data_IF_381692134968
#
_entry.id   IF_381692134968
#
_cell.length_a   1.000
_cell.length_b   1.000
_cell.length_c   1.000
_cell.angle_alpha   90.00
_cell.angle_beta   90.00
_cell.angle_gamma   90.00
#
_symmetry.space_group_name_H-M   'P 1'
#
loop_
_entity.id
_entity.type
_entity.pdbx_description
1 polymer ?
#
# COMPACT_ATOMS: atom_id res chain seq x y z
N UNK A 1 41.64 0.73 6.41
CA UNK A 1 41.78 0.64 8.01
C UNK A 1 41.07 2.07 8.52
N UNK A 2 41.10 3.09 8.91
CA UNK A 2 40.42 4.31 9.20
C UNK A 2 39.07 4.28 8.72
N UNK A 3 38.23 4.18 7.72
CA UNK A 3 36.72 3.99 7.27
C UNK A 3 36.24 2.78 8.36
N UNK A 4 36.84 1.80 8.32
CA UNK A 4 35.65 0.42 8.88
C UNK A 4 35.97 1.11 10.14
N UNK A 5 37.61 1.84 11.41
CA UNK A 5 37.21 1.79 12.54
C UNK A 5 36.10 3.11 12.65
N UNK A 6 35.89 4.21 11.90
CA UNK A 6 35.08 5.20 11.85
C UNK A 6 33.69 4.61 11.72
N UNK A 7 33.25 3.40 11.37
CA UNK A 7 31.71 2.65 11.02
C UNK A 7 31.74 1.69 12.02
N UNK A 8 32.67 1.24 12.63
CA UNK A 8 32.14 0.13 13.89
C UNK A 8 32.20 1.30 15.26
N UNK A 9 32.66 2.36 15.53
CA UNK A 9 32.65 3.53 16.07
C UNK A 9 31.18 3.83 15.88
N UNK A 10 30.68 4.20 14.80
CA UNK A 10 29.41 5.04 14.67
C UNK A 10 28.48 4.09 14.62
N UNK A 11 28.63 2.68 14.70
CA UNK A 11 27.59 1.71 15.01
C UNK A 11 27.30 1.26 16.02
N UNK A 12 28.51 1.13 17.34
CA UNK A 12 28.28 1.50 18.78
C UNK A 12 27.72 2.25 19.32
N UNK A 13 28.14 3.89 18.90
CA UNK A 13 27.33 4.91 18.87
C UNK A 13 25.58 4.93 18.75
N UNK A 14 25.52 4.28 17.32
CA UNK A 14 24.14 4.74 17.16
C UNK A 14 22.97 3.03 18.02
N UNK A 15 23.77 1.98 18.40
CA UNK A 15 22.83 1.16 19.21
C UNK A 15 23.17 1.47 20.66
N UNK A 16 23.66 2.91 21.03
CA UNK A 16 23.25 3.62 22.24
C UNK A 16 22.51 5.00 22.01
N UNK A 17 21.96 5.18 21.04
CA UNK A 17 21.24 6.41 20.71
C UNK A 17 19.64 5.73 20.39
N UNK A 18 18.87 6.43 20.74
CA UNK A 18 17.32 7.06 21.01
C UNK A 18 16.92 6.40 19.58
N UNK A 19 17.60 7.23 18.40
CA UNK A 19 17.08 7.45 17.07
C UNK A 19 16.82 6.01 16.39
N UNK A 20 18.06 5.06 16.46
CA UNK A 20 18.00 3.53 16.13
C UNK A 20 16.93 3.07 16.66
N UNK A 21 16.66 2.71 18.09
CA UNK A 21 15.68 2.24 18.42
C UNK A 21 14.16 2.35 18.52
N UNK A 22 14.01 4.20 17.91
CA UNK A 22 12.49 4.37 17.26
C UNK A 22 12.44 3.72 15.26
N UNK A 23 13.54 3.73 15.45
CA UNK A 23 13.39 3.08 13.74
C UNK A 23 13.19 1.49 13.55
N UNK A 24 13.90 0.81 14.66
CA UNK A 24 13.62 -0.70 15.07
C UNK A 24 11.99 -0.91 15.27
N UNK A 25 11.79 0.21 16.40
CA UNK A 25 10.20 -0.03 16.83
C UNK A 25 9.10 0.18 16.08
N UNK A 26 9.12 1.48 15.30
CA UNK A 26 8.42 1.38 14.20
C UNK A 26 7.99 0.65 13.04
N UNK A 27 9.36 0.10 12.74
CA UNK A 27 9.17 -1.27 11.29
C UNK A 27 8.30 -2.43 11.95
N UNK A 28 9.02 -2.78 13.70
CA UNK A 28 7.77 -3.74 14.25
C UNK A 28 5.99 -3.26 14.51
N UNK A 29 5.74 -1.84 14.79
CA UNK A 29 4.63 -1.31 14.47
C UNK A 29 3.88 -1.61 13.32
N UNK A 30 4.72 -1.21 12.37
CA UNK A 30 4.49 -1.37 10.83
C UNK A 30 3.96 -3.01 10.35
N UNK A 31 4.69 -3.56 11.06
CA UNK A 31 4.51 -5.53 10.87
C UNK A 31 3.55 -5.92 11.61
N UNK A 32 3.24 -5.26 13.03
CA UNK A 32 2.23 -5.92 13.62
C UNK A 32 0.53 -5.19 13.06
N UNK A 33 0.71 -3.72 12.66
CA UNK A 33 -0.36 -3.50 11.85
C UNK A 33 -0.70 -4.15 10.14
N UNK A 34 0.54 -5.08 9.58
CA UNK A 34 0.75 -6.23 8.54
C UNK A 34 0.15 -7.21 9.24
N UNK A 35 0.20 -7.41 9.79
CA UNK A 35 -0.04 -8.96 10.63
C UNK A 35 -1.52 -8.55 11.07
N UNK A 36 -2.20 -7.71 11.97
CA UNK A 36 -2.83 -8.23 12.62
C UNK A 36 -4.32 -6.87 12.00
N UNK A 37 -4.16 -6.11 11.56
CA UNK A 37 -4.98 -4.77 10.69
C UNK A 37 -5.10 -5.48 9.04
N UNK A 38 -4.25 -5.85 8.80
CA UNK A 38 -4.40 -6.10 7.15
C UNK A 38 -4.50 -7.76 6.94
N UNK A 39 -6.29 -7.58 6.42
CA UNK A 39 -6.02 -9.67 6.30
C UNK A 39 -5.26 -9.94 5.18
N UNK A 40 -5.50 -11.47 4.93
CA UNK A 40 -4.33 -12.17 3.87
C UNK A 40 -5.66 -11.66 2.66
N UNK A 41 -6.55 -11.49 2.65
CA UNK A 41 -7.75 -11.38 1.42
C UNK A 41 -8.72 -10.37 2.08
N UNK A 42 -8.23 -8.98 1.68
CA UNK A 42 -9.67 -8.44 2.01
C UNK A 42 -10.52 -8.31 0.94
N UNK A 43 -11.23 -9.48 1.41
CA UNK A 43 -12.90 -9.80 0.35
C UNK A 43 -13.67 -8.14 0.99
N UNK A 44 -13.76 -7.52 0.00
CA UNK A 44 -14.90 -6.19 -0.05
C UNK A 44 -16.14 -7.14 -0.19
N UNK A 45 -16.81 -7.83 0.90
CA UNK A 45 -18.29 -8.01 1.28
C UNK A 45 -19.00 -7.22 0.55
N UNK A 46 -19.28 -7.34 -0.66
CA UNK A 46 -20.41 -6.15 -1.20
C UNK A 46 -21.89 -6.89 -0.54
N UNK A 47 -22.43 -5.80 0.70
CA UNK A 47 -23.82 -6.29 0.97
C UNK A 47 -24.89 -5.88 0.03
N UNK A 48 -25.92 -6.65 -0.47
CA UNK A 48 -26.90 -6.51 -1.61
C UNK A 48 -28.36 -6.77 -0.45
N UNK A 49 -29.18 -6.05 -0.24
CA UNK A 49 -30.62 -6.58 -0.15
C UNK A 49 -31.09 -6.87 -1.15
N UNK A 50 -31.81 -7.90 -1.07
CA UNK A 50 -32.97 -8.73 -1.74
C UNK A 50 -34.18 -8.87 -1.49
N UNK A 51 -35.09 -8.47 -2.44
CA UNK A 51 -36.79 -9.12 -2.59
C UNK A 51 -37.10 -9.86 -3.31
N UNK A 52 -37.42 -11.04 -3.00
CA UNK A 52 -38.52 -11.85 -4.10
C UNK A 52 -39.51 -11.74 -4.32
N UNK A 53 -40.21 -11.01 -5.71
CA UNK A 53 -41.44 -10.50 -5.73
C UNK A 53 -42.50 -11.55 -6.69
N UNK A 54 -42.15 -12.57 -5.74
CA UNK A 54 -43.29 -13.45 -6.80
C UNK A 54 -43.68 -14.53 -5.95
N UNK A 55 -44.42 -15.61 -6.53
CA UNK A 55 -45.27 -16.73 -5.75
C UNK A 55 -44.48 -17.18 -4.84
N UNK A 56 -44.72 -17.68 -3.96
CA UNK A 56 -43.88 -18.64 -2.65
C UNK A 56 -42.99 -19.68 -3.17
N UNK A 57 -43.64 -20.19 -4.23
CA UNK A 57 -42.86 -21.50 -4.48
C UNK A 57 -41.98 -21.26 -5.73
N UNK A 58 -42.25 -20.15 -6.50
CA UNK A 58 -41.05 -19.73 -6.96
C UNK A 58 -39.88 -19.12 -6.62
N UNK A 59 -39.82 -18.69 -5.39
CA UNK A 59 -39.48 -17.69 -4.07
C UNK A 59 -38.43 -19.16 -3.80
N UNK A 60 -38.73 -20.47 -3.13
CA UNK A 60 -38.02 -20.84 -2.33
C UNK A 60 -37.44 -21.60 -3.67
N UNK A 61 -38.06 -21.91 -5.00
CA UNK A 61 -36.88 -22.73 -5.93
C UNK A 61 -35.70 -21.59 -5.88
N UNK A 62 -35.72 -19.99 -6.01
CA UNK A 62 -34.72 -19.67 -6.50
C UNK A 62 -33.36 -19.44 -5.13
N UNK A 63 -34.27 -19.53 -4.08
CA UNK A 63 -33.78 -19.73 -2.92
C UNK A 63 -32.85 -20.56 -3.21
N UNK A 64 -32.95 -22.11 -3.47
CA UNK A 64 -32.40 -22.84 -3.07
C UNK A 64 -31.57 -22.94 -4.38
N UNK A 65 -31.80 -22.39 -5.28
CA UNK A 65 -30.85 -22.26 -6.63
C UNK A 65 -29.40 -21.38 -5.77
N UNK A 66 -29.96 -20.76 -5.28
CA UNK A 66 -28.63 -19.61 -4.70
C UNK A 66 -28.14 -20.49 -3.64
N UNK A 67 -28.37 -21.35 -3.09
CA UNK A 67 -27.77 -22.29 -1.94
C UNK A 67 -27.15 -23.44 -2.48
N UNK A 68 -27.82 -23.55 -4.10
CA UNK A 68 -26.65 -24.30 -4.20
C UNK A 68 -26.04 -24.69 -5.47
N UNK A 69 -25.69 -22.82 -5.92
CA UNK A 69 -24.41 -22.35 -6.69
C UNK A 69 -23.20 -22.50 -5.90
N UNK A 70 -23.24 -22.32 -4.52
CA UNK A 70 -22.08 -22.17 -3.35
C UNK A 70 -21.62 -22.99 -2.74
N UNK A 71 -20.72 -24.23 -2.78
CA UNK A 71 -20.41 -25.23 -1.98
C UNK A 71 -19.78 -25.06 -0.44
N UNK A 72 -20.24 -23.32 -0.19
CA UNK A 72 -20.16 -23.20 1.46
C UNK A 72 -20.71 -22.33 1.81
N UNK A 73 -22.19 -21.91 1.18
CA UNK A 73 -23.70 -21.21 1.75
C UNK A 73 -24.36 -21.52 2.51
N UNK A 74 -23.74 -21.27 4.02
CA UNK A 74 -24.87 -21.33 4.87
C UNK A 74 -25.43 -20.61 4.88
N UNK A 75 -27.05 -20.90 4.75
CA UNK A 75 -27.78 -19.65 5.09
C UNK A 75 -28.28 -19.51 6.15
N UNK A 76 -27.45 -18.38 7.21
CA UNK A 76 -28.50 -18.08 8.36
C UNK A 76 -29.64 -16.74 8.52
N UNK A 77 -30.19 -16.91 9.32
CA UNK A 77 -31.24 -16.38 9.80
C UNK A 77 -30.36 -14.84 11.21
N UNK A 78 -30.59 -13.87 10.06
CA UNK A 78 -30.11 -12.58 10.69
C UNK A 78 -31.26 -11.54 10.71
N UNK A 79 -31.43 -10.50 12.17
CA UNK A 79 -32.54 -9.75 12.11
C UNK A 79 -31.56 -8.48 12.21
N UNK A 80 -31.67 -7.81 11.02
CA UNK A 80 -30.92 -6.63 10.74
C UNK A 80 -32.03 -5.43 11.65
N UNK A 81 -31.14 -4.78 12.57
CA UNK A 81 -31.83 -3.14 13.19
C UNK A 81 -31.80 -2.21 12.71
N UNK A 82 -32.33 -1.11 12.10
CA UNK A 82 -32.23 -0.10 12.25
C UNK A 82 -33.12 1.12 11.99
N UNK A 83 -32.92 2.35 12.75
CA UNK A 83 -33.75 3.20 13.41
C UNK A 83 -34.78 2.24 14.79
N UNK A 84 -34.38 1.39 15.30
CA UNK A 84 -35.18 0.45 16.22
C UNK A 84 -36.32 -0.13 15.76
N UNK A 85 -36.28 -0.14 14.14
CA UNK A 85 -37.19 -1.16 13.99
C UNK A 85 -36.25 -2.86 12.87
N UNK A 86 -36.98 -3.42 13.24
CA UNK A 86 -36.04 -4.96 13.43
C UNK A 86 -36.62 -5.75 11.75
N UNK A 87 -35.97 -6.11 11.06
CA UNK A 87 -36.13 -6.17 9.84
C UNK A 87 -35.29 -7.81 9.65
N UNK A 88 -36.53 -9.18 9.42
CA UNK A 88 -35.86 -10.13 9.58
C UNK A 88 -34.91 -10.42 8.04
N UNK A 89 -33.93 -11.15 8.00
CA UNK A 89 -33.14 -11.32 6.67
C UNK A 89 -32.70 -12.67 6.88
N UNK A 90 -32.50 -13.55 5.35
CA UNK A 90 -31.80 -14.60 5.56
C UNK A 90 -30.48 -14.13 4.96
N UNK A 91 -29.44 -14.31 5.35
CA UNK A 91 -28.09 -13.35 5.11
C UNK A 91 -27.76 -15.22 4.10
N UNK A 92 -27.49 -15.16 3.32
CA UNK A 92 -26.61 -16.03 1.72
C UNK A 92 -25.24 -15.39 1.76
N UNK A 93 -24.44 -16.16 2.68
CA UNK A 93 -22.64 -15.71 2.36
C UNK A 93 -22.26 -16.35 0.38
N UNK A 94 -21.45 -15.72 0.13
CA UNK A 94 -20.55 -15.85 -1.47
C UNK A 94 -19.53 -15.08 -0.93
N UNK A 95 -18.37 -15.66 -2.52
CA UNK A 95 -17.23 -15.17 -1.78
C UNK A 95 -16.86 -13.80 -1.65
N UNK A 96 -17.73 -13.12 -2.34
CA UNK A 96 -17.29 -11.76 -2.97
C UNK A 96 -18.76 -10.78 -2.08
N UNK A 97 -19.59 -11.63 -1.54
CA UNK A 97 -20.92 -11.01 -1.55
C UNK A 97 -22.14 -11.29 -0.43
N UNK A 98 -22.13 -10.69 0.22
CA UNK A 98 -23.41 -11.01 1.44
C UNK A 98 -25.09 -10.40 0.94
N UNK A 99 -25.72 -11.58 0.26
CA UNK A 99 -26.87 -11.27 0.08
C UNK A 99 -27.95 -11.30 1.13
N UNK A 100 -28.48 -10.57 1.61
CA UNK A 100 -30.03 -10.22 2.51
C UNK A 100 -31.32 -10.35 2.02
N UNK A 101 -31.48 -11.53 1.80
CA UNK A 101 -33.31 -11.39 1.57
C UNK A 101 -33.97 -11.79 2.47
N UNK A 102 -34.51 -10.29 2.19
CA UNK A 102 -35.39 -9.34 3.23
C UNK A 102 -37.06 -9.73 2.38
N UNK A 103 -38.15 -9.78 3.20
CA UNK A 103 -39.52 -9.68 3.41
C UNK A 103 -40.68 -8.90 2.61
N UNK A 104 -39.47 -7.69 2.17
CA UNK A 104 -40.35 -6.78 1.55
C UNK A 104 -39.68 -6.00 0.69
N UNK A 105 -40.00 -5.13 -0.16
CA UNK A 105 -39.66 -3.69 -1.50
C UNK A 105 -39.39 -2.89 -0.72
N UNK A 106 -40.15 -2.47 0.19
CA UNK A 106 -39.85 -1.46 1.27
C UNK A 106 -38.82 -1.41 2.14
N UNK A 107 -38.20 -2.65 2.83
CA UNK A 107 -37.45 -3.21 3.86
C UNK A 107 -36.44 -2.62 2.44
N UNK A 108 -36.12 -3.55 1.54
CA UNK A 108 -34.83 -3.40 0.66
C UNK A 108 -34.91 -1.80 0.39
N UNK A 109 -36.04 -0.86 -0.26
CA UNK A 109 -35.58 0.11 -0.50
C UNK A 109 -34.89 1.13 1.27
N UNK A 110 -35.80 1.08 2.06
CA UNK A 110 -35.15 1.45 3.43
C UNK A 110 -33.56 1.25 3.89
N UNK A 111 -33.39 -0.06 4.06
CA UNK A 111 -31.98 -0.62 4.14
C UNK A 111 -30.89 -0.28 3.52
N UNK A 112 -31.31 -0.38 2.05
CA UNK A 112 -30.55 0.23 0.93
C UNK A 112 -30.05 1.60 1.06
N UNK A 113 -30.95 2.07 1.42
CA UNK A 113 -30.60 4.07 1.41
C UNK A 113 -29.90 4.44 2.44
N UNK A 114 -30.50 3.83 3.52
CA UNK A 114 -30.06 4.14 5.25
C UNK A 114 -28.69 3.81 5.09
N UNK A 115 -28.22 3.00 4.53
CA UNK A 115 -26.97 2.04 4.85
C UNK A 115 -25.94 2.37 3.78
N UNK A 116 -26.40 3.11 2.69
CA UNK A 116 -25.60 3.41 0.96
C UNK A 116 -25.48 1.93 0.18
N UNK A 117 -26.31 1.15 0.29
CA UNK A 117 -25.85 -0.07 -0.44
C UNK A 117 -26.78 -0.59 -1.43
N UNK A 118 -26.68 -1.44 -2.03
CA UNK A 118 -27.44 -1.52 -3.07
C UNK A 118 -28.33 -2.39 -2.97
N UNK A 119 -29.78 -2.40 -3.18
CA UNK A 119 -31.57 -2.86 -3.06
C UNK A 119 -31.41 -3.62 -4.48
N UNK A 120 -31.68 -4.75 -4.30
CA UNK A 120 -32.75 -5.36 -5.82
C UNK A 120 -33.75 -5.68 -5.25
N UNK A 121 -34.94 -6.01 -6.30
CA UNK A 121 -35.92 -6.68 -6.25
C UNK A 121 -36.21 -7.14 -7.39
N UNK A 122 -36.46 -8.60 -7.33
CA UNK A 122 -36.76 -9.43 -8.27
C UNK A 122 -37.90 -9.92 -7.90
N UNK A 123 -38.39 -9.65 -9.89
CA UNK A 123 -40.25 -10.09 -9.91
C UNK A 123 -39.63 -10.94 -11.49
N UNK A 124 -41.16 -11.90 -11.45
CA UNK A 124 -41.44 -12.82 -12.65
C UNK A 124 -42.31 -11.63 -13.75
N UNK A 125 -41.59 -11.57 -14.76
CA UNK A 125 -42.54 -11.05 -15.86
C UNK A 125 -43.72 -12.13 -16.58
N UNK A 126 -44.60 -10.71 -17.18
CA UNK A 126 -45.49 -11.84 -18.02
C UNK A 126 -44.78 -13.09 -19.21
N UNK A 127 -43.50 -12.75 -19.08
CA UNK A 127 -42.50 -13.64 -19.95
C UNK A 127 -42.30 -15.23 -19.51
N UNK A 128 -42.43 -15.34 -18.15
CA UNK A 128 -41.90 -15.90 -17.02
C UNK A 128 -40.18 -15.75 -16.90
N UNK A 129 -39.37 -15.19 -17.52
CA UNK A 129 -38.44 -14.23 -16.97
C UNK A 129 -38.17 -13.50 -16.00
N UNK A 130 -36.92 -13.67 -15.18
CA UNK A 130 -36.51 -12.52 -14.07
C UNK A 130 -36.36 -11.10 -14.18
N UNK A 131 -37.18 -10.13 -13.99
CA UNK A 131 -36.57 -8.65 -14.00
C UNK A 131 -36.14 -8.52 -12.62
N UNK A 132 -34.70 -7.46 -12.96
CA UNK A 132 -34.74 -7.25 -11.65
C UNK A 132 -35.12 -5.42 -11.80
N UNK A 133 -35.14 -4.87 -10.55
CA UNK A 133 -35.39 -4.04 -10.16
C UNK A 133 -34.14 -3.05 -9.43
N UNK A 134 -33.20 -2.51 -9.40
CA UNK A 134 -31.94 -2.06 -8.75
C UNK A 134 -32.25 -0.86 -7.86
N UNK A 135 -31.93 -0.27 -6.41
CA UNK A 135 -31.99 0.71 -5.94
C UNK A 135 -30.45 1.05 -5.80
N UNK A 136 -29.60 1.69 -6.01
CA UNK A 136 -28.54 2.48 -6.68
C UNK A 136 -28.90 3.84 -5.80
N UNK A 137 -27.69 4.25 -5.25
CA UNK A 137 -27.16 5.45 -4.51
C UNK A 137 -27.01 6.59 -4.99
N UNK A 138 -26.82 6.77 -6.37
CA UNK A 138 -26.30 7.31 -7.71
C UNK A 138 -25.08 8.00 -8.01
N UNK A 139 -23.98 7.69 -6.61
CA UNK A 139 -22.81 7.73 -6.99
C UNK A 139 -21.98 6.81 -7.65
N UNK A 140 -22.59 5.45 -8.30
CA UNK A 140 -21.91 4.83 -8.61
C UNK A 140 -21.72 4.74 -9.84
N UNK A 141 -20.74 4.07 -10.01
CA UNK A 141 -19.93 4.76 -11.64
C UNK A 141 -20.92 3.84 -12.96
N UNK A 142 -20.39 4.63 -13.84
CA UNK A 142 -21.79 4.10 -15.02
C UNK A 142 -20.95 2.81 -15.59
N UNK A 143 -19.97 2.34 -15.34
CA UNK A 143 -19.79 0.63 -15.85
C UNK A 143 -20.40 -0.15 -14.74
N UNK A 144 -20.30 0.14 -13.25
CA UNK A 144 -21.92 -0.42 -12.80
C UNK A 144 -22.99 -0.53 -13.24
N UNK A 145 -23.33 0.39 -13.26
CA UNK A 145 -24.97 0.99 -14.02
C UNK A 145 -25.07 -0.35 -14.90
N UNK A 146 -24.52 0.12 -16.07
CA UNK A 146 -24.20 -0.39 -17.70
C UNK A 146 -24.21 -2.18 -17.67
N UNK A 147 -22.89 -2.70 -16.01
CA UNK A 147 -22.79 -3.91 -16.13
C UNK A 147 -24.16 -4.61 -15.43
N UNK A 148 -24.83 -4.11 -14.61
CA UNK A 148 -26.17 -4.49 -13.85
C UNK A 148 -27.27 -4.49 -14.82
N UNK A 149 -27.27 -3.86 -15.74
CA UNK A 149 -28.29 -3.62 -17.17
C UNK A 149 -28.31 -4.28 -18.14
N UNK A 150 -26.67 -5.10 -18.29
CA UNK A 150 -26.77 -6.06 -19.18
C UNK A 150 -26.53 -7.19 -18.35
N UNK A 151 -26.13 -7.82 -17.36
CA UNK A 151 -26.64 -9.55 -16.79
C UNK A 151 -27.74 -9.62 -16.88
N UNK A 152 -28.31 -9.40 -16.55
CA UNK A 152 -30.08 -9.26 -16.15
C UNK A 152 -31.01 -9.28 -17.36
N UNK A 153 -30.73 -7.79 -18.67
CA UNK A 153 -31.69 -7.88 -19.57
C UNK A 153 -31.26 -8.55 -21.00
N UNK A 154 -29.97 -8.98 -21.09
CA UNK A 154 -29.61 -9.80 -22.30
C UNK A 154 -29.52 -11.13 -21.86
N UNK A 155 -29.92 -11.87 -23.06
CA UNK A 155 -30.45 -13.13 -23.18
C UNK A 155 -29.20 -13.94 -23.14
N UNK A 156 -29.17 -15.15 -22.28
CA UNK A 156 -27.63 -16.10 -21.93
C UNK A 156 -27.23 -16.22 -23.56
N UNK A 157 -27.51 -16.69 -24.48
CA UNK A 157 -27.03 -17.08 -25.82
C UNK A 157 -26.79 -15.89 -26.79
N UNK A 158 -27.58 -14.69 -26.19
CA UNK A 158 -26.45 -13.15 -26.60
C UNK A 158 -25.44 -12.62 -26.17
N UNK A 159 -24.87 -13.20 -24.52
CA UNK A 159 -24.05 -13.01 -23.88
C UNK A 159 -23.15 -13.60 -24.32
N UNK A 160 -23.36 -14.96 -24.32
CA UNK A 160 -22.47 -16.16 -24.68
C UNK A 160 -21.84 -16.05 -26.52
N UNK A 161 -22.59 -15.83 -27.19
CA UNK A 161 -22.27 -15.31 -28.74
C UNK A 161 -21.25 -14.07 -28.45
N UNK A 162 -21.57 -13.04 -27.68
CA UNK A 162 -20.98 -11.95 -27.56
C UNK A 162 -19.41 -12.16 -27.17
N UNK A 163 -19.18 -13.14 -25.79
CA UNK A 163 -18.15 -13.56 -25.22
C UNK A 163 -17.10 -14.40 -26.31
N UNK A 164 -17.62 -14.76 -27.05
CA UNK A 164 -17.02 -15.72 -28.34
C UNK A 164 -16.15 -15.05 -29.39
N UNK A 165 -17.20 -13.96 -29.42
CA UNK A 165 -16.74 -13.21 -30.91
C UNK A 165 -15.44 -12.35 -30.32
N UNK A 166 -15.59 -11.76 -28.84
CA UNK A 166 -14.49 -10.89 -28.42
C UNK A 166 -13.55 -11.57 -28.09
N UNK A 167 -12.54 -11.34 -28.97
CA UNK A 167 -10.62 -12.06 -28.94
C UNK A 167 -10.72 -11.22 -26.97
N UNK A 168 -11.25 -12.09 -25.99
CA UNK A 168 -10.24 -11.97 -24.74
C UNK A 168 -9.01 -12.32 -24.58
N UNK A 169 -8.27 -12.03 -25.04
CA UNK A 169 -6.79 -11.79 -24.86
C UNK A 169 -6.57 -12.11 -23.29
N UNK A 170 -6.42 -12.72 -22.42
CA UNK A 170 -6.10 -12.92 -21.26
C UNK A 170 -4.44 -12.08 -21.04
N UNK A 171 -5.04 -10.88 -20.61
CA UNK A 171 -3.29 -10.19 -21.04
C UNK A 171 -2.52 -11.29 -19.91
N UNK A 172 -1.19 -12.32 -20.78
CA UNK A 172 -0.57 -13.36 -19.88
C UNK A 172 -0.25 -13.09 -19.23
N UNK A 173 -0.95 -13.14 -17.51
CA UNK A 173 -0.35 -12.96 -16.11
C UNK A 173 -0.54 -13.99 -15.24
N UNK A 174 0.20 -14.98 -15.73
CA UNK A 174 0.54 -16.21 -14.85
C UNK A 174 1.26 -15.51 -14.04
N UNK A 175 0.87 -14.31 -13.26
CA UNK A 175 1.64 -13.65 -12.22
C UNK A 175 0.73 -13.92 -10.91
N UNK A 176 1.32 -14.47 -10.33
CA UNK A 176 0.72 -15.02 -8.85
C UNK A 176 0.57 -13.60 -8.28
N UNK A 177 -0.87 -13.14 -8.22
CA UNK A 177 -1.13 -11.89 -7.48
C UNK A 177 -0.46 -11.76 -6.32
N UNK A 178 0.24 -10.73 -5.26
CA UNK A 178 0.43 -10.43 -4.34
C UNK A 178 -0.84 -10.22 -3.36
N UNK A 179 -1.39 -10.85 -2.08
CA UNK A 179 -2.32 -11.21 -1.51
C UNK A 179 -2.53 -9.43 -0.86
N UNK A 180 -3.94 -9.03 -0.77
CA UNK A 180 -3.85 -7.87 -0.20
C UNK A 180 -2.46 -7.34 1.26
N UNK A 181 -2.18 -8.07 2.30
CA UNK A 181 -1.31 -7.83 3.15
C UNK A 181 0.25 -7.55 2.46
N UNK A 182 0.44 -8.75 1.33
CA UNK A 182 1.71 -8.45 0.54
C UNK A 182 1.45 -7.02 -0.14
N UNK A 183 0.52 -6.56 -0.96
CA UNK A 183 0.25 -5.78 -1.91
C UNK A 183 0.73 -4.53 -1.04
N UNK A 184 0.57 -4.54 0.45
CA UNK A 184 0.55 -3.08 1.03
C UNK A 184 2.17 -2.90 1.47
N UNK A 185 3.18 -4.00 1.38
CA UNK A 185 4.26 -4.22 1.38
C UNK A 185 4.79 -3.01 0.78
N UNK A 186 5.28 -2.72 -1.05
CA UNK A 186 5.63 -1.94 -1.60
C UNK A 186 5.88 -0.40 -1.03
N UNK A 187 4.58 0.21 -0.70
CA UNK A 187 4.54 1.57 -0.12
C UNK A 187 5.28 1.65 1.50
N UNK A 188 4.39 0.97 2.14
CA UNK A 188 5.43 0.43 3.40
C UNK A 188 6.97 0.61 3.21
N UNK A 189 7.41 -0.18 2.83
CA UNK A 189 8.86 0.00 2.74
C UNK A 189 9.45 1.02 1.92
N UNK A 190 8.84 1.54 1.05
CA UNK A 190 9.18 2.87 0.53
C UNK A 190 9.12 4.00 1.78
N UNK A 191 8.47 4.16 2.63
CA UNK A 191 8.00 5.16 3.47
C UNK A 191 9.35 4.54 4.64
N UNK A 192 9.36 3.38 5.27
CA UNK A 192 10.01 2.99 6.72
C UNK A 192 11.17 2.88 6.09
N UNK A 193 11.93 2.04 5.23
CA UNK A 193 13.09 1.46 5.15
C UNK A 193 13.78 2.66 4.50
N UNK A 194 13.04 3.33 3.63
CA UNK A 194 14.22 4.70 2.75
C UNK A 194 13.80 6.02 2.83
N UNK A 195 12.36 6.30 3.13
CA UNK A 195 12.38 7.65 3.12
C UNK A 195 11.98 8.57 4.55
N UNK A 196 12.22 7.44 5.47
CA UNK A 196 12.89 7.39 7.20
C UNK A 196 14.11 8.13 7.29
N UNK A 197 14.81 7.25 6.55
CA UNK A 197 15.85 7.25 6.47
C UNK A 197 16.51 8.68 6.07
N UNK A 198 16.16 9.88 5.82
CA UNK A 198 16.28 10.99 5.39
C UNK A 198 16.08 11.90 6.45
N UNK A 199 14.40 11.60 7.38
CA UNK A 199 14.21 12.38 8.90
C UNK A 199 15.68 11.65 10.00
N UNK A 200 15.78 10.66 10.36
CA UNK A 200 16.64 9.68 11.06
C UNK A 200 18.59 10.24 10.45
N UNK A 201 18.44 10.45 9.80
CA UNK A 201 19.87 11.14 9.24
C UNK A 201 19.76 12.60 9.65
N UNK A 202 19.00 13.19 9.34
CA UNK A 202 19.44 14.64 9.80
C UNK A 202 19.44 14.81 11.24
N UNK A 203 18.25 14.06 11.77
CA UNK A 203 18.60 13.72 13.59
C UNK A 203 19.31 13.52 14.32
N UNK A 204 20.07 12.57 13.56
CA UNK A 204 21.41 12.36 13.89
C UNK A 204 22.71 13.50 13.83
N UNK A 205 22.90 14.27 12.63
CA UNK A 205 23.51 15.68 12.11
C UNK A 205 23.27 16.34 12.84
N UNK A 206 21.80 17.00 13.44
CA UNK A 206 21.60 17.73 14.46
C UNK A 206 22.04 17.34 15.80
N UNK A 207 22.24 16.50 16.06
CA UNK A 207 22.41 16.02 17.24
C UNK A 207 23.37 15.97 17.59
N UNK A 208 24.43 15.52 16.81
CA UNK A 208 26.08 15.76 16.49
C UNK A 208 26.42 17.68 16.25
N UNK A 209 26.13 18.23 15.97
CA UNK A 209 25.95 19.95 15.77
C UNK A 209 25.76 20.27 17.22
N UNK A 210 24.80 19.90 18.07
CA UNK A 210 24.73 20.33 19.07
C UNK A 210 25.78 20.21 20.49
N UNK A 211 26.27 18.47 19.87
CA UNK A 211 27.16 18.16 20.46
C UNK A 211 28.76 18.86 20.60
N UNK A 212 28.82 19.14 19.43
CA UNK A 212 30.39 20.31 18.66
C UNK A 212 30.82 18.54 18.17
N UNK A 213 30.14 17.20 17.52
CA UNK A 213 31.66 16.50 17.19
C UNK A 213 31.87 16.90 15.84
N UNK A 214 30.65 17.53 14.82
CA UNK A 214 31.30 17.92 13.97
C UNK A 214 32.83 18.66 13.84
N UNK A 215 32.52 19.71 14.84
CA UNK A 215 33.99 20.25 15.11
C UNK A 215 35.23 20.07 15.66
N UNK A 216 34.47 19.01 16.29
CA UNK A 216 36.19 17.88 16.74
C UNK A 216 36.92 17.25 15.23
N UNK A 217 35.72 16.95 14.54
CA UNK A 217 35.73 16.18 13.43
C UNK A 217 36.83 17.14 12.69
N UNK A 218 36.67 18.37 12.48
CA UNK A 218 37.43 19.01 11.50
C UNK A 218 38.67 19.35 12.37
N UNK A 219 38.92 19.39 13.33
CA UNK A 219 40.47 19.69 14.18
C UNK A 219 41.15 18.38 13.66
N UNK A 220 40.90 17.32 13.63
CA UNK A 220 41.54 16.16 13.27
C UNK A 220 42.06 15.34 11.86
N UNK A 221 42.92 14.87 11.92
CA UNK A 221 43.52 13.84 10.85
C UNK A 221 42.31 13.18 9.68
N UNK A 222 40.82 13.36 10.61
CA UNK A 222 39.66 12.57 9.70
C UNK A 222 38.88 13.95 8.38
N UNK A 223 38.88 12.81 7.40
CA UNK A 223 38.33 13.72 6.42
C UNK A 223 36.87 13.80 6.82
N UNK A 224 35.67 15.28 6.49
CA UNK A 224 34.75 15.39 6.83
C UNK A 224 33.76 14.00 5.79
N UNK A 225 34.44 13.83 4.95
CA UNK A 225 33.39 12.77 3.89
C UNK A 225 33.51 11.27 4.78
N UNK A 226 34.59 11.10 5.64
CA UNK A 226 34.87 9.61 5.92
C UNK A 226 33.75 9.74 7.56
N UNK A 227 33.26 11.08 8.37
CA UNK A 227 32.10 11.25 8.56
C UNK A 227 30.93 10.73 8.51
N UNK A 228 30.70 11.58 7.00
CA UNK A 228 29.42 11.25 6.54
C UNK A 228 29.25 9.93 6.17
N UNK A 229 30.39 9.09 5.31
CA UNK A 229 29.90 8.19 4.71
C UNK A 229 29.91 6.97 6.24
N UNK A 230 30.66 6.93 7.69
CA UNK A 230 30.55 6.28 8.31
C UNK A 230 28.78 6.34 8.70
N UNK A 231 28.57 7.70 8.75
CA UNK A 231 27.17 7.78 9.41
C UNK A 231 25.79 6.86 8.27
N UNK A 232 26.42 6.93 6.85
CA UNK A 232 25.26 6.60 6.01
C UNK A 232 25.32 5.16 5.88
N UNK A 233 26.54 4.70 6.12
CA UNK A 233 26.58 3.06 6.22
C UNK A 233 26.41 2.39 7.15
N UNK A 234 25.67 3.67 8.26
CA UNK A 234 25.46 2.57 9.63
C UNK A 234 23.51 2.83 9.38
N UNK A 235 23.59 3.94 8.92
CA UNK A 235 21.62 4.09 8.06
C UNK A 235 21.09 3.17 7.60
N UNK A 236 22.26 2.48 6.40
CA UNK A 236 21.85 1.66 5.00
C UNK A 236 21.90 0.24 5.86
N UNK A 237 22.52 0.01 7.06
CA UNK A 237 22.88 -1.33 7.58
C UNK A 237 21.19 -1.87 8.29
N UNK A 238 20.62 -0.58 9.12
CA UNK A 238 19.32 -0.39 9.60
C UNK A 238 18.36 -0.95 8.83
N UNK A 239 18.71 0.32 7.73
CA UNK A 239 17.43 0.31 6.68
C UNK A 239 17.09 -1.43 6.33
N UNK A 240 18.63 -1.47 5.87
CA UNK A 240 18.23 -3.27 5.84
C UNK A 240 17.56 -4.29 6.65
N UNK A 241 18.12 -3.90 7.89
CA UNK A 241 17.79 -4.58 9.00
C UNK A 241 16.38 -4.67 8.99
N UNK A 242 15.62 -3.57 9.01
CA UNK A 242 14.35 -2.72 8.98
C UNK A 242 13.45 -3.15 7.74
N UNK A 243 14.00 -3.33 6.59
CA UNK A 243 13.40 -4.23 5.57
C UNK A 243 12.83 -6.01 5.28
N UNK A 244 14.38 -6.49 6.16
CA UNK A 244 14.22 -7.90 6.35
C UNK A 244 13.42 -8.16 7.36
N UNK A 245 13.49 -7.46 8.64
CA UNK A 245 12.17 -7.58 9.51
C UNK A 245 10.48 -7.29 9.23
N UNK A 246 10.16 -6.97 8.09
CA UNK A 246 9.13 -6.30 7.91
C UNK A 246 8.42 -7.31 7.17
N UNK A 247 9.61 -7.69 5.88
CA UNK A 247 9.08 -8.35 4.69
C UNK A 247 9.53 -9.82 5.21
N UNK A 248 10.34 -10.36 5.52
CA UNK A 248 10.31 -11.92 6.49
C UNK A 248 9.46 -12.74 6.58
N UNK A 249 8.73 -11.73 7.57
CA UNK A 249 7.36 -12.23 8.08
C UNK A 249 5.84 -12.80 7.10
N UNK A 250 6.12 -11.36 6.41
CA UNK A 250 5.21 -11.42 5.11
C UNK A 250 5.09 -12.22 4.03
N UNK A 251 6.10 -11.79 3.53
CA UNK A 251 6.72 -12.52 2.00
C UNK A 251 7.15 -14.58 2.35
N UNK A 252 7.67 -14.63 3.66
CA UNK A 252 8.60 -15.89 3.85
C UNK A 252 9.80 -15.62 2.76
N UNK A 253 10.22 -16.83 1.96
CA UNK A 253 11.41 -17.07 1.01
C UNK A 253 10.71 -16.59 -0.39
N UNK A 254 9.62 -16.20 -0.97
CA UNK A 254 9.28 -16.13 -1.95
C UNK A 254 9.47 -14.75 -2.72
N UNK A 255 9.84 -13.79 -2.29
CA UNK A 255 10.72 -12.84 -2.71
C UNK A 255 11.89 -12.77 -3.50
N UNK A 256 11.80 -11.73 -4.57
CA UNK A 256 13.61 -11.59 -5.02
C UNK A 256 14.74 -10.76 -3.75
N UNK A 257 14.79 -11.46 -2.89
CA UNK A 257 16.14 -10.34 -1.79
C UNK A 257 16.66 -9.87 -2.31
N UNK A 258 17.92 -10.44 -3.12
CA UNK A 258 18.62 -9.72 -3.91
C UNK A 258 18.12 -8.21 -4.37
N UNK A 259 17.57 -8.34 -5.20
CA UNK A 259 16.92 -6.92 -6.02
C UNK A 259 16.11 -5.96 -4.89
N UNK A 260 15.24 -6.70 -3.83
CA UNK A 260 14.99 -5.81 -2.53
C UNK A 260 16.05 -5.25 -2.04
N UNK A 261 16.91 -5.91 -1.68
CA UNK A 261 17.93 -5.17 -1.00
C UNK A 261 18.94 -4.43 -1.95
N UNK A 262 19.53 -4.64 -2.93
CA UNK A 262 19.94 -3.39 -3.85
C UNK A 262 19.19 -2.13 -3.92
N UNK A 263 17.75 -2.57 -4.32
CA UNK A 263 17.44 -1.39 -4.12
C UNK A 263 17.00 -0.11 -2.92
N UNK A 264 17.12 -1.29 -2.23
CA UNK A 264 17.03 -0.53 -0.05
C UNK A 264 18.12 -0.07 -0.17
N UNK A 265 19.38 -0.71 -0.79
CA UNK A 265 20.52 0.33 -0.27
C UNK A 265 20.57 1.29 -1.10
N UNK A 266 20.23 1.51 -2.68
CA UNK A 266 20.08 2.85 -3.33
C UNK A 266 19.64 3.39 -3.20
N UNK A 267 18.57 3.45 -2.62
CA UNK A 267 17.12 4.61 -1.86
C UNK A 267 17.58 4.52 -0.62
N UNK A 268 17.92 3.96 0.23
CA UNK A 268 18.01 4.42 1.55
C UNK A 268 19.76 5.40 1.25
N UNK A 269 20.31 5.19 0.79
CA UNK A 269 21.88 6.12 0.09
C UNK A 269 21.26 7.39 -0.14
N UNK A 270 20.24 7.29 -1.28
CA UNK A 270 19.88 8.77 -1.53
C UNK A 270 18.81 9.40 -0.67
N UNK A 271 17.64 8.95 0.49
CA UNK A 271 17.69 9.55 1.34
C UNK A 271 18.29 10.07 2.43
N UNK A 272 19.33 9.14 2.87
CA UNK A 272 20.33 9.46 4.26
C UNK A 272 21.15 11.09 3.16
N UNK A 273 21.27 10.70 2.15
CA UNK A 273 22.42 12.23 1.76
C UNK A 273 21.24 13.04 1.55
N UNK A 274 20.10 13.08 1.05
CA UNK A 274 18.92 14.29 1.44
C UNK A 274 19.24 14.64 2.86
N UNK A 275 19.16 13.82 3.80
CA UNK A 275 19.09 14.23 5.06
C UNK A 275 20.24 14.95 5.53
N UNK A 276 21.22 14.57 4.88
CA UNK A 276 22.55 15.39 5.16
C UNK A 276 22.14 16.59 4.85
N UNK A 277 21.76 16.77 3.11
CA UNK A 277 21.78 18.24 2.40
C UNK A 277 20.90 18.60 3.24
N UNK A 278 19.84 18.36 3.53
CA UNK A 278 19.13 19.40 4.74
C UNK A 278 19.46 20.15 5.86
N UNK A 279 20.62 18.67 6.83
CA UNK A 279 21.03 18.99 7.68
C UNK A 279 22.35 20.23 7.30
N UNK A 280 23.00 20.61 6.24
CA UNK A 280 23.87 21.52 5.80
C UNK A 280 23.29 22.68 5.85
N UNK A 281 22.27 22.57 5.52
CA UNK A 281 21.03 24.35 5.58
C UNK A 281 20.82 24.82 7.06
N UNK A 282 20.39 24.22 7.79
CA UNK A 282 20.00 24.08 9.15
C UNK A 282 20.95 23.79 10.26
N UNK A 283 20.50 24.77 11.34
CA UNK A 283 21.23 24.35 12.86
C UNK A 283 20.69 23.45 13.59
N UNK A 284 19.06 23.22 13.51
CA UNK A 284 18.97 22.40 14.24
C UNK A 284 17.45 21.86 14.18
N UNK A 285 16.80 20.87 14.18
CA UNK A 285 15.65 20.01 13.93
C UNK A 285 14.52 21.13 13.69
N UNK A 286 14.35 22.12 14.95
CA UNK A 286 13.07 22.67 14.58
C UNK A 286 13.03 23.25 13.65
N UNK A 287 13.90 24.15 12.99
CA UNK A 287 14.27 25.29 12.09
C UNK A 287 13.63 24.11 10.86
N UNK A 288 14.60 22.73 10.82
CA UNK A 288 14.45 21.84 9.51
C UNK A 288 13.03 21.22 9.37
N UNK A 289 12.29 21.46 10.48
CA UNK A 289 11.21 20.34 10.48
C UNK A 289 10.13 20.91 9.33
N UNK A 290 9.85 21.72 9.09
CA UNK A 290 8.89 22.55 7.76
C UNK A 290 9.39 22.21 6.72
N UNK A 291 10.33 21.77 6.53
CA UNK A 291 11.09 21.19 5.12
C UNK A 291 11.13 19.90 5.06
N UNK A 292 11.14 19.47 5.95
CA UNK A 292 11.81 17.66 6.08
C UNK A 292 10.06 17.23 5.85
N UNK A 293 9.10 17.71 7.08
CA UNK A 293 7.48 17.38 6.58
C UNK A 293 7.19 17.80 5.13
N UNK A 294 7.34 18.91 4.34
CA UNK A 294 6.91 18.75 3.17
C UNK A 294 7.29 17.95 2.22
N UNK A 295 8.67 17.77 2.07
CA UNK A 295 9.30 16.82 1.32
C UNK A 295 8.72 15.41 1.49
N UNK A 296 8.48 14.44 2.99
CA UNK A 296 7.72 13.94 3.24
C UNK A 296 6.46 13.04 2.54
N UNK A 297 5.37 14.68 3.54
CA UNK A 297 4.15 14.19 2.16
C UNK A 297 4.36 14.60 0.72
N UNK A 298 4.89 15.23 0.25
CA UNK A 298 5.41 15.02 -1.24
C UNK A 298 5.74 14.06 -2.03
N UNK A 299 6.37 13.02 -0.78
CA UNK A 299 7.01 11.79 -1.53
C UNK A 299 5.96 10.41 -0.82
N UNK A 300 4.89 11.33 -0.21
CA UNK A 300 4.22 10.52 0.19
C UNK A 300 2.92 9.70 -0.83
N UNK A 301 2.53 10.96 -1.28
CA UNK A 301 1.44 11.42 -2.81
C UNK A 301 1.30 10.12 -3.75
N UNK A 302 2.60 9.43 -3.92
CA UNK A 302 2.22 8.26 -4.98
C UNK A 302 1.71 7.17 -4.24
N UNK A 303 1.81 6.60 -2.54
CA UNK A 303 1.62 5.29 -2.00
C UNK A 303 -0.38 5.83 -2.28
N UNK A 304 -0.47 7.10 -1.86
CA UNK A 304 -2.03 7.25 -1.78
C UNK A 304 -2.81 6.75 -3.76
N UNK A 305 -1.95 7.47 -4.52
CA UNK A 305 -2.30 6.80 -5.75
C UNK A 305 -2.21 5.23 -6.35
N UNK A 306 -1.14 4.74 -5.18
CA UNK A 306 -0.74 3.37 -5.46
C UNK A 306 -2.62 2.43 -4.93
N UNK A 307 -2.67 2.76 -3.77
CA UNK A 307 -3.68 2.23 -3.08
C UNK A 307 -5.18 2.59 -3.30
N UNK A 308 -5.24 4.20 -4.28
CA UNK A 308 -6.46 4.58 -5.00
C UNK A 308 -6.25 4.84 -6.61
N UNK A 309 -6.38 3.38 -7.14
CA UNK A 309 -6.09 3.49 -8.49
C UNK A 309 -6.84 4.28 -9.40
N UNK A 310 -8.23 5.04 -8.81
CA UNK A 310 -9.40 5.94 -9.72
C UNK A 310 -8.15 7.29 -9.41
N UNK A 311 -7.68 7.38 -8.78
CA UNK A 311 -6.74 8.48 -8.67
C UNK A 311 -5.11 8.64 -8.97
N UNK A 312 -4.88 8.85 -10.40
CA UNK A 312 -3.23 8.64 -11.11
C UNK A 312 -3.06 9.47 -11.78
N UNK A 313 -3.00 10.75 -11.35
CA UNK A 313 -2.65 12.08 -12.01
C UNK A 313 -0.88 11.64 -12.50
N UNK A 314 -0.62 12.04 -13.66
CA UNK A 314 0.46 11.69 -14.39
C UNK A 314 1.28 12.93 -13.84
N UNK A 315 1.61 13.67 -13.22
CA UNK A 315 2.42 14.47 -12.24
C UNK A 315 2.91 13.28 -11.12
N UNK A 316 2.17 12.53 -10.70
CA UNK A 316 2.48 11.46 -9.00
C UNK A 316 3.48 10.73 -9.94
N UNK A 317 3.74 10.48 -11.07
CA UNK A 317 4.51 9.58 -11.60
C UNK A 317 5.73 9.85 -11.87
N UNK A 318 6.21 11.67 -11.93
CA UNK A 318 7.78 12.42 -11.75
C UNK A 318 8.21 12.25 -9.98
N UNK A 319 7.60 11.95 -9.19
CA UNK A 319 7.93 11.84 -7.39
C UNK A 319 8.60 10.59 -7.82
N UNK A 320 9.76 10.72 -7.18
CA UNK A 320 10.86 8.93 -7.15
C UNK A 320 10.48 8.10 -6.44
N UNK A 321 9.67 8.74 -5.61
CA UNK A 321 9.02 7.34 -4.33
C UNK A 321 7.60 6.54 -5.49
N UNK A 322 7.51 6.74 -6.10
CA UNK A 322 6.55 6.25 -7.59
C UNK A 322 7.30 5.32 -8.07
N UNK A 323 8.41 5.70 -8.29
CA UNK A 323 9.52 4.64 -9.24
C UNK A 323 9.89 3.44 -8.11
N UNK A 324 10.31 4.23 -6.53
CA UNK A 324 10.71 3.17 -4.98
C UNK A 324 9.59 2.46 -5.15
N UNK A 325 7.93 2.92 -5.07
CA UNK A 325 7.26 2.04 -4.59
C UNK A 325 6.96 0.45 -6.01
N UNK A 326 6.84 0.86 -7.00
CA UNK A 326 7.03 0.27 -8.61
C UNK A 326 8.10 -0.71 -8.30
N UNK A 327 9.15 -0.07 -8.07
CA UNK A 327 10.19 -0.91 -7.76
C UNK A 327 10.55 -2.04 -6.65
N UNK A 328 9.84 -2.13 -5.61
CA UNK A 328 9.51 -3.15 -3.93
C UNK A 328 8.45 -3.78 -4.96
N UNK A 329 7.75 -3.25 -5.54
CA UNK A 329 6.30 -3.92 -6.25
C UNK A 329 7.37 -5.27 -7.26
N UNK A 330 7.94 -4.68 -7.99
CA UNK A 330 8.85 -5.41 -8.61
C UNK A 330 9.87 -6.84 -8.36
N UNK A 331 10.23 -6.41 -6.74
CA UNK A 331 11.15 -7.24 -6.56
C UNK A 331 10.66 -8.14 -5.45
N UNK A 332 8.90 -8.06 -5.29
CA UNK A 332 8.08 -8.99 -4.65
C UNK A 332 7.97 -9.70 -4.96
N UNK A 333 7.11 -9.24 -6.57
CA UNK A 333 6.51 -10.40 -7.33
C UNK A 333 7.31 -11.57 -7.68
N UNK A 334 7.15 -12.50 -8.05
CA UNK A 334 8.12 -13.64 -8.73
C UNK A 334 8.95 -13.64 -9.54
N UNK A 335 7.70 -12.97 -10.69
CA UNK A 335 7.85 -12.62 -11.90
C UNK A 335 8.10 -11.17 -12.47
N UNK A 336 8.31 -10.55 -11.42
CA UNK A 336 8.72 -9.02 -11.56
C UNK A 336 9.71 -8.62 -12.36
N UNK A 337 9.54 -7.20 -12.89
CA UNK A 337 10.35 -6.48 -14.15
C UNK A 337 12.05 -6.08 -13.29
N UNK A 338 12.97 -7.11 -13.58
CA UNK A 338 14.02 -7.42 -12.54
C UNK A 338 14.99 -6.14 -13.44
N UNK A 339 14.91 -5.75 -14.37
CA UNK A 339 15.83 -4.75 -15.06
C UNK A 339 15.21 -3.58 -14.75
N UNK A 340 13.81 -3.22 -14.49
CA UNK A 340 13.22 -1.76 -13.88
C UNK A 340 13.58 -1.63 -12.80
N UNK A 341 13.87 -2.67 -12.01
CA UNK A 341 14.33 -2.54 -10.31
C UNK A 341 15.91 -2.43 -10.30
N UNK A 342 16.53 -2.65 -10.97
CA UNK A 342 18.04 -2.43 -11.35
C UNK A 342 18.22 -1.04 -11.77
N UNK A 343 17.59 -0.29 -12.68
CA UNK A 343 17.47 0.77 -13.19
C UNK A 343 17.14 1.74 -12.21
N UNK A 344 16.00 1.52 -11.47
CA UNK A 344 15.52 2.46 -10.22
C UNK A 344 16.89 2.53 -9.74
N UNK A 345 16.98 1.38 -8.83
CA UNK A 345 18.52 1.14 -7.84
C UNK A 345 19.47 2.27 -8.24
N UNK A 346 19.93 2.06 -9.69
CA UNK A 346 21.02 3.25 -10.20
C UNK A 346 20.88 4.40 -10.41
N UNK A 347 19.63 4.73 -10.62
CA UNK A 347 19.23 6.22 -10.40
C UNK A 347 18.83 6.46 -9.01
N UNK A 348 19.11 6.07 -8.17
CA UNK A 348 18.70 6.30 -7.20
C UNK A 348 20.26 6.79 -6.30
N UNK A 349 20.83 5.62 -6.69
CA UNK A 349 22.33 5.64 -6.26
C UNK A 349 23.05 6.42 -7.06
N UNK A 350 22.72 6.92 -8.16
CA UNK A 350 23.57 8.27 -9.01
C UNK A 350 22.77 9.35 -8.63
N UNK A 351 21.68 10.01 -8.05
CA UNK A 351 21.17 10.80 -7.32
C UNK A 351 21.76 11.19 -5.95
N UNK A 352 21.80 9.66 -5.21
CA UNK A 352 22.79 9.83 -3.73
C UNK A 352 24.08 10.57 -4.11
N UNK A 353 24.66 9.65 -4.69
CA UNK A 353 26.17 9.94 -4.98
C UNK A 353 26.35 11.76 -5.41
N UNK A 354 25.22 12.66 -6.11
CA UNK A 354 25.39 13.69 -6.56
C UNK A 354 25.23 14.46 -5.32
N UNK A 355 23.80 14.17 -4.52
CA UNK A 355 23.90 15.01 -3.25
C UNK A 355 24.94 14.78 -2.25
N UNK A 356 25.63 13.22 -2.21
CA UNK A 356 26.70 13.30 -1.52
C UNK A 356 27.73 13.92 -1.42
N UNK A 357 28.04 14.10 -2.38
CA UNK A 357 29.25 15.11 -2.83
C UNK A 357 28.91 16.43 -2.65
N UNK A 358 28.09 17.22 -3.24
CA UNK A 358 27.50 18.72 -2.58
C UNK A 358 27.34 18.42 -1.42
N UNK A 359 26.37 18.12 -0.37
CA UNK A 359 27.02 17.78 0.83
C UNK A 359 28.25 17.89 1.28
N UNK A 360 28.94 17.35 0.90
CA UNK A 360 30.67 17.03 1.50
C UNK A 360 31.29 17.82 1.39
N UNK A 361 31.07 18.88 0.07
CA UNK A 361 31.53 20.28 -0.47
C UNK A 361 31.31 21.67 0.92
N UNK A 362 29.84 21.17 0.48
CA UNK A 362 28.81 22.55 1.63
C UNK A 362 29.65 22.09 3.25
N UNK A 363 29.81 21.15 3.96
CA UNK A 363 30.47 20.72 5.25
C UNK A 363 31.52 21.68 5.11
N UNK A 364 32.55 21.16 4.37
CA UNK A 364 33.94 21.52 3.89
C UNK A 364 34.08 23.08 4.12
N UNK A 365 32.96 23.75 3.43
CA UNK A 365 33.32 24.98 3.04
C UNK A 365 32.48 25.71 4.86
N UNK A 366 31.47 24.75 5.31
CA UNK A 366 30.95 25.76 6.67
C UNK A 366 31.89 25.30 8.02
N UNK A 367 33.02 24.28 7.66
CA UNK A 367 33.72 24.02 9.01
C UNK A 367 35.07 24.96 8.37
N UNK A 368 35.40 25.52 7.26
CA UNK A 368 36.83 25.76 6.85
C UNK A 368 37.92 25.67 6.40
N UNK A 369 37.54 24.22 6.24
CA UNK A 369 38.61 23.26 5.58
C UNK A 369 38.48 23.13 4.03
#
# INVERSE_FOLDING_TARGET
MKLLSSIRKELILATRSFYFYIEILFAVILLAVLLFAIPEHARPTQDIYVYLDMPQQAADAVRNMLLDEDVDGQAEQVVLTFDGIAYPATLIGKENENQYLLQSAEAVRTLADSQRKIGAVVSIGGDSQLHYTYYLQGYETQRLKNLLSVLHNVDSDVLEQRFDAQPVRALQGTVSPLNDRQNALPPLLAFNSSLMGMFIMAAYVFLDKKEGVIRAYAVTASSVWRYLASKTVVMLITGVVTTLVVTLPVMGFGAHYGLLLVLQLASGFFAATCGLLIASFYQDIAKSFGVIFTIMVLMMLPAFSYFLPGWSPVWVKLIPSHALIQGFQDALLPDGNASFVLLAAAGFAAAGGVLFGWTNARFQKALGV
#
